data_IF_006519623313
#
_entry.id   IF_006519623313
#
_cell.length_a   1.000
_cell.length_b   1.000
_cell.length_c   1.000
_cell.angle_alpha   90.00
_cell.angle_beta   90.00
_cell.angle_gamma   90.00
#
_symmetry.space_group_name_H-M   'P 1'
#
loop_
_entity.id
_entity.type
_entity.pdbx_description
1 polymer ?
#
# COMPACT_ATOMS: atom_id res chain seq x y z
N UNK A 1 -29.95 6.16 49.82
CA UNK A 1 -29.84 5.53 48.72
C UNK A 1 -31.52 6.00 48.26
N UNK A 2 -31.76 6.18 47.10
CA UNK A 2 -33.27 6.15 46.28
C UNK A 2 -33.04 4.50 45.43
N UNK A 3 -34.40 3.67 45.47
CA UNK A 3 -34.44 2.82 45.08
C UNK A 3 -35.72 2.61 43.99
N UNK A 4 -35.58 2.90 42.93
CA UNK A 4 -37.13 2.67 42.25
C UNK A 4 -37.22 1.34 41.83
N UNK A 5 -38.46 0.59 41.83
CA UNK A 5 -39.03 -0.51 41.48
C UNK A 5 -39.85 -0.80 40.62
N UNK A 6 -39.93 -1.59 39.71
CA UNK A 6 -41.07 -2.38 38.86
C UNK A 6 -41.64 -4.02 38.86
N UNK A 7 -43.10 -4.03 39.55
CA UNK A 7 -43.30 -5.21 39.70
C UNK A 7 -42.17 -6.48 40.74
N UNK A 8 -41.85 -5.26 42.02
CA UNK A 8 -40.88 -5.67 42.96
C UNK A 8 -39.39 -6.11 42.15
N UNK A 9 -39.11 -5.88 41.21
CA UNK A 9 -37.67 -5.76 40.19
C UNK A 9 -37.10 -4.54 40.71
N UNK A 10 -36.26 -4.43 41.74
CA UNK A 10 -35.20 -3.04 41.47
C UNK A 10 -34.98 -2.65 40.00
N UNK A 11 -35.07 -1.02 39.61
CA UNK A 11 -34.90 -0.85 38.22
C UNK A 11 -33.42 0.33 38.21
N UNK A 12 -33.83 0.89 39.43
CA UNK A 12 -32.88 2.10 39.45
C UNK A 12 -32.76 2.24 40.91
N UNK A 13 -31.11 2.30 41.68
CA UNK A 13 -29.96 2.78 42.69
C UNK A 13 -29.04 3.93 42.48
N UNK A 14 -29.25 4.54 43.66
CA UNK A 14 -28.54 5.68 44.13
C UNK A 14 -27.41 5.23 44.74
N UNK A 15 -25.99 5.62 44.87
CA UNK A 15 -25.01 5.11 46.01
C UNK A 15 -24.24 6.62 46.32
N UNK A 16 -23.28 6.42 46.77
CA UNK A 16 -22.69 7.29 47.36
C UNK A 16 -20.83 7.24 45.85
N UNK A 17 -21.37 6.54 44.68
CA UNK A 17 -20.64 6.36 43.31
C UNK A 17 -21.88 6.88 42.37
N UNK A 18 -22.48 7.12 42.42
CA UNK A 18 -23.66 7.76 41.38
C UNK A 18 -25.08 6.61 41.14
N UNK A 19 -25.57 6.60 40.35
CA UNK A 19 -27.04 5.84 39.74
C UNK A 19 -26.68 4.63 39.02
N UNK A 20 -27.23 3.82 39.77
CA UNK A 20 -27.27 1.98 38.70
C UNK A 20 -28.51 1.98 38.25
N UNK A 21 -28.61 1.72 36.59
CA UNK A 21 -29.74 1.24 36.39
C UNK A 21 -29.79 0.20 35.93
N UNK A 22 -30.32 -0.89 36.08
CA UNK A 22 -30.83 -2.42 35.53
C UNK A 22 -31.39 -2.77 34.73
N UNK A 23 -30.81 -3.88 34.13
CA UNK A 23 -31.59 -3.98 32.69
C UNK A 23 -31.29 -2.88 31.69
N UNK A 24 -31.95 -2.63 30.61
CA UNK A 24 -31.60 -1.27 29.92
C UNK A 24 -32.19 -0.34 30.23
N UNK A 25 -31.41 0.98 29.88
CA UNK A 25 -31.48 2.61 29.95
C UNK A 25 -31.88 3.10 28.69
N UNK A 26 -32.65 3.55 28.64
CA UNK A 26 -33.28 4.37 27.13
C UNK A 26 -33.11 5.58 26.83
N UNK A 27 -32.46 6.09 26.59
CA UNK A 27 -32.51 7.87 26.31
C UNK A 27 -33.32 7.97 25.22
N UNK A 28 -34.39 8.68 24.93
CA UNK A 28 -35.63 8.86 24.15
C UNK A 28 -35.34 10.12 23.49
N UNK A 29 -35.41 10.58 22.17
CA UNK A 29 -35.84 11.78 21.82
C UNK A 29 -37.48 12.22 21.64
N UNK A 30 -37.26 13.41 21.86
CA UNK A 30 -39.12 13.82 21.41
C UNK A 30 -39.62 13.25 19.48
N UNK A 31 -40.53 13.42 19.46
CA UNK A 31 -40.67 13.04 17.83
C UNK A 31 -40.27 14.28 16.81
N UNK A 32 -39.57 13.48 16.06
CA UNK A 32 -38.57 14.42 14.97
C UNK A 32 -37.17 15.06 15.50
N UNK A 33 -36.97 15.19 16.74
CA UNK A 33 -35.98 15.20 17.42
C UNK A 33 -34.71 13.89 18.07
N UNK A 34 -33.25 14.27 18.25
CA UNK A 34 -32.21 13.62 18.39
C UNK A 34 -32.22 12.77 19.99
N UNK A 35 -31.60 12.34 19.83
CA UNK A 35 -31.26 11.33 21.44
C UNK A 35 -30.25 11.74 21.35
N UNK A 36 -29.77 12.08 22.99
CA UNK A 36 -28.18 11.97 22.77
C UNK A 36 -28.20 11.91 24.41
N UNK A 37 -26.65 11.58 24.96
CA UNK A 37 -26.21 10.92 26.19
C UNK A 37 -24.85 11.57 26.23
N UNK A 38 -24.57 12.62 27.45
CA UNK A 38 -23.82 13.63 27.56
C UNK A 38 -22.93 13.48 28.36
N UNK A 39 -21.69 13.56 28.68
CA UNK A 39 -20.64 13.16 29.75
C UNK A 39 -19.91 14.15 29.79
N UNK A 40 -20.04 15.10 30.70
CA UNK A 40 -18.80 15.83 30.95
C UNK A 40 -18.52 15.69 32.34
N UNK A 41 -16.82 15.63 32.07
CA UNK A 41 -16.02 15.39 33.51
C UNK A 41 -15.80 17.12 34.01
N UNK A 42 -15.21 16.64 35.34
CA UNK A 42 -14.67 18.00 35.94
C UNK A 42 -15.58 19.04 36.24
N UNK A 43 -16.99 18.50 36.36
CA UNK A 43 -18.17 19.98 36.32
C UNK A 43 -18.15 20.24 34.84
N UNK A 44 -17.44 20.01 33.49
CA UNK A 44 -17.92 20.08 32.64
C UNK A 44 -18.06 21.93 32.70
N UNK A 45 -17.41 23.21 32.92
CA UNK A 45 -17.07 24.30 33.02
C UNK A 45 -15.50 24.45 31.89
N UNK A 46 -14.89 23.68 31.39
CA UNK A 46 -14.12 23.75 30.35
C UNK A 46 -14.52 23.03 29.10
N UNK A 47 -14.36 22.98 27.95
CA UNK A 47 -15.10 22.90 26.48
C UNK A 47 -14.06 21.65 26.91
N UNK A 48 -12.95 21.02 26.99
CA UNK A 48 -12.27 19.72 27.06
C UNK A 48 -13.26 18.86 27.81
N UNK A 49 -13.83 18.82 28.16
CA UNK A 49 -14.62 17.87 29.78
C UNK A 49 -15.87 17.54 28.99
N UNK A 50 -16.87 17.96 27.73
CA UNK A 50 -17.81 17.53 27.12
C UNK A 50 -17.38 16.78 26.46
N UNK A 51 -17.97 15.81 26.22
CA UNK A 51 -18.31 14.73 25.24
C UNK A 51 -19.81 14.31 25.18
N UNK A 52 -20.41 13.69 23.67
CA UNK A 52 -21.52 12.95 23.36
C UNK A 52 -21.75 11.73 22.40
N UNK A 53 -22.44 10.70 22.75
CA UNK A 53 -23.36 10.12 22.34
C UNK A 53 -24.20 10.61 21.45
N UNK A 54 -24.25 10.58 20.27
CA UNK A 54 -25.81 11.73 19.53
C UNK A 54 -26.50 10.50 17.91
N UNK A 55 -27.83 9.95 18.75
CA UNK A 55 -28.30 9.37 17.05
C UNK A 55 -29.23 10.72 16.57
N UNK A 56 -29.21 10.86 15.52
CA UNK A 56 -29.65 11.72 15.07
C UNK A 56 -30.97 11.53 14.12
N UNK A 57 -31.81 12.17 14.58
CA UNK A 57 -33.16 11.94 13.55
C UNK A 57 -33.58 12.04 12.66
N UNK A 58 -33.94 11.12 11.34
CA UNK A 58 -34.44 11.12 9.96
C UNK A 58 -32.78 10.72 9.13
N UNK A 59 -31.32 10.84 9.97
CA UNK A 59 -30.82 10.24 9.03
C UNK A 59 -29.91 8.85 9.47
N UNK A 60 -30.18 8.47 10.31
CA UNK A 60 -29.87 6.69 10.58
C UNK A 60 -28.17 7.15 11.36
N UNK A 61 -28.08 8.19 11.84
CA UNK A 61 -26.36 8.16 12.02
C UNK A 61 -26.38 8.42 13.66
N UNK A 62 -25.11 7.63 13.93
CA UNK A 62 -24.78 8.21 15.49
C UNK A 62 -23.39 8.36 15.47
N UNK A 63 -22.91 9.37 16.06
CA UNK A 63 -21.68 10.08 16.64
C UNK A 63 -21.59 9.82 17.97
N UNK A 64 -19.96 9.90 18.19
CA UNK A 64 -18.86 10.34 19.17
C UNK A 64 -18.15 11.42 18.80
N UNK A 65 -19.06 12.69 19.78
CA UNK A 65 -18.13 14.01 19.50
C UNK A 65 -17.93 14.46 20.88
N UNK A 66 -16.79 15.17 20.84
CA UNK A 66 -15.96 16.17 21.76
C UNK A 66 -16.38 17.60 21.70
N UNK A 67 -16.33 18.54 22.33
CA UNK A 67 -16.27 19.99 22.37
C UNK A 67 -15.25 20.67 22.34
N UNK A 68 -14.32 20.17 22.61
CA UNK A 68 -12.95 20.80 22.70
C UNK A 68 -12.78 22.32 22.02
N UNK A 69 -13.14 22.93 20.69
CA UNK A 69 -13.23 23.61 20.07
C UNK A 69 -13.94 24.75 20.69
N UNK A 70 -14.92 24.55 21.18
CA UNK A 70 -16.42 25.84 21.45
C UNK A 70 -17.50 24.60 21.07
N UNK A 71 -17.15 24.14 19.54
CA UNK A 71 -18.69 23.41 18.86
C UNK A 71 -18.24 21.88 19.10
N UNK A 72 -19.43 21.26 18.71
CA UNK A 72 -19.35 19.99 19.06
C UNK A 72 -18.73 19.08 17.40
N UNK A 73 -17.19 18.88 17.32
CA UNK A 73 -16.70 18.04 16.31
C UNK A 73 -16.98 16.69 16.35
N UNK A 74 -16.81 16.11 15.59
CA UNK A 74 -16.84 14.65 15.19
C UNK A 74 -15.12 13.83 15.18
N UNK A 75 -15.62 12.68 16.17
CA UNK A 75 -14.49 12.00 16.08
C UNK A 75 -14.55 10.63 15.32
N UNK A 76 -15.81 10.02 15.96
CA UNK A 76 -16.51 8.86 14.90
C UNK A 76 -18.34 9.19 14.91
N UNK A 77 -18.08 8.61 13.18
CA UNK A 77 -19.69 8.69 12.59
C UNK A 77 -19.67 6.96 12.27
N UNK A 78 -20.84 6.48 12.64
CA UNK A 78 -21.36 4.90 12.00
C UNK A 78 -22.98 5.93 11.64
N UNK A 79 -22.89 4.80 10.26
CA UNK A 79 -24.01 5.12 9.22
C UNK A 79 -25.12 3.68 9.52
N UNK A 80 -26.59 4.33 9.24
CA UNK A 80 -27.51 2.45 9.70
C UNK A 80 -27.67 1.83 8.22
N UNK A 81 -26.43 2.16 6.87
CA UNK A 81 -26.43 1.21 6.30
C UNK A 81 -24.82 0.76 6.45
N UNK A 82 -24.66 0.84 7.83
CA UNK A 82 -23.06 -0.28 8.31
C UNK A 82 -21.85 0.60 7.84
N UNK A 83 -21.66 1.59 7.15
CA UNK A 83 -20.55 2.64 7.33
C UNK A 83 -20.11 2.90 8.86
N UNK A 84 -18.86 3.10 8.69
CA UNK A 84 -18.21 4.17 10.31
C UNK A 84 -16.95 4.59 9.76
N UNK A 85 -17.12 5.82 10.19
CA UNK A 85 -16.10 7.36 9.66
C UNK A 85 -15.48 7.58 11.21
N UNK A 86 -13.84 7.24 11.17
CA UNK A 86 -12.73 8.56 11.76
C UNK A 86 -12.64 9.38 11.40
N UNK A 87 -12.53 10.37 11.62
CA UNK A 87 -12.32 11.85 11.50
C UNK A 87 -11.33 12.44 12.63
N UNK A 88 -10.71 13.43 12.03
CA UNK A 88 -9.76 14.51 13.11
C UNK A 88 -9.84 15.86 12.80
N UNK A 89 -10.21 16.50 13.64
CA UNK A 89 -10.41 18.03 13.73
C UNK A 89 -11.71 18.27 12.68
N UNK A 90 -12.66 17.21 12.47
CA UNK A 90 -14.24 17.23 11.25
C UNK A 90 -13.97 16.52 10.08
N UNK A 91 -12.36 16.38 10.17
CA UNK A 91 -11.69 15.94 8.79
C UNK A 91 -11.80 14.51 9.24
N UNK A 92 -13.06 14.06 7.73
CA UNK A 92 -12.35 11.86 7.51
C UNK A 92 -11.09 11.88 7.58
N UNK A 93 -10.92 10.89 8.17
CA UNK A 93 -9.29 10.45 8.00
C UNK A 93 -9.59 9.03 7.45
N UNK A 94 -10.60 8.08 8.17
CA UNK A 94 -10.40 6.57 7.51
C UNK A 94 -12.01 6.15 7.72
N UNK A 95 -12.67 5.66 6.54
CA UNK A 95 -13.99 4.88 6.13
C UNK A 95 -13.69 3.35 6.03
N UNK A 96 -15.18 2.75 6.57
CA UNK A 96 -15.53 1.58 5.74
C UNK A 96 -16.65 1.88 4.88
N UNK A 97 -16.07 0.85 3.41
CA UNK A 97 -16.72 0.33 2.40
C UNK A 97 -17.26 -0.92 2.22
N UNK A 98 -17.84 -1.46 1.06
CA UNK A 98 -18.48 -2.22 0.91
C UNK A 98 -17.19 -3.13 0.54
N UNK A 99 -16.16 -2.45 -0.26
CA UNK A 99 -14.80 -3.69 -0.57
C UNK A 99 -13.98 -3.52 0.50
N UNK A 100 -13.78 -2.88 1.89
CA UNK A 100 -12.91 -3.05 2.90
C UNK A 100 -12.72 -1.40 3.34
N UNK A 101 -11.78 -1.01 3.57
CA UNK A 101 -11.21 0.57 4.18
C UNK A 101 -10.80 1.18 3.18
N UNK A 102 -11.19 2.94 3.21
CA UNK A 102 -10.52 4.15 2.98
C UNK A 102 -10.20 4.61 3.50
N UNK A 103 -8.42 4.81 3.58
CA UNK A 103 -7.66 6.03 4.53
C UNK A 103 -7.48 7.36 3.51
N UNK A 104 -7.87 8.07 3.97
CA UNK A 104 -7.85 9.59 3.66
C UNK A 104 -6.43 10.40 4.16
N UNK A 105 -5.41 10.52 3.09
CA UNK A 105 -3.94 11.03 3.59
C UNK A 105 -2.89 9.62 3.63
N UNK A 106 -1.97 9.77 4.88
CA UNK A 106 -0.74 8.40 5.00
C UNK A 106 -1.16 7.38 6.08
N UNK A 107 -0.66 6.12 5.75
CA UNK A 107 -0.91 5.29 6.83
C UNK A 107 0.76 5.16 7.06
N UNK A 108 1.23 5.79 8.28
CA UNK A 108 2.46 5.68 8.79
C UNK A 108 3.39 5.05 9.88
N UNK A 109 4.19 3.86 9.21
CA UNK A 109 4.86 3.07 10.04
C UNK A 109 5.95 3.72 10.84
N UNK A 110 6.36 3.65 11.76
CA UNK A 110 7.70 3.47 12.15
C UNK A 110 8.65 2.54 11.90
N UNK A 111 10.15 2.64 11.82
CA UNK A 111 10.84 2.32 11.56
C UNK A 111 10.81 0.37 12.34
N UNK A 112 11.07 -0.71 11.64
CA UNK A 112 11.27 -1.59 11.52
C UNK A 112 9.59 -1.86 11.41
N UNK A 113 8.58 -1.73 11.36
CA UNK A 113 7.51 -1.73 11.21
C UNK A 113 7.07 -1.49 9.99
N UNK A 114 5.65 -2.19 9.24
CA UNK A 114 5.67 -2.40 7.96
C UNK A 114 4.36 -2.99 7.48
N UNK A 115 4.02 -3.56 6.15
CA UNK A 115 2.81 -3.89 6.34
C UNK A 115 3.27 -5.62 6.03
N UNK A 116 2.09 -6.79 6.14
CA UNK A 116 2.19 -7.93 5.76
C UNK A 116 1.00 -8.22 5.14
N UNK A 117 1.19 -9.07 4.19
CA UNK A 117 0.41 -10.31 3.43
C UNK A 117 1.06 -11.22 3.65
N UNK A 118 -0.61 -12.33 3.21
CA UNK A 118 -0.31 -13.94 3.76
C UNK A 118 -0.08 -14.09 5.10
N UNK A 119 -1.18 -15.29 5.88
CA UNK A 119 -1.19 -15.86 6.54
C UNK A 119 -0.11 -16.01 7.45
N UNK A 120 1.63 -16.11 6.86
CA UNK A 120 2.11 -16.38 7.50
C UNK A 120 3.44 -14.70 6.98
N UNK A 121 2.62 -13.88 6.87
CA UNK A 121 3.76 -12.81 6.67
C UNK A 121 4.73 -12.67 5.37
N UNK A 122 4.08 -13.45 4.18
CA UNK A 122 4.72 -14.20 3.22
C UNK A 122 5.55 -12.96 2.43
N UNK A 123 4.53 -11.71 1.77
CA UNK A 123 5.03 -10.74 1.79
C UNK A 123 5.57 -9.27 2.16
N UNK A 124 6.63 -9.36 2.83
CA UNK A 124 6.43 -8.05 4.14
C UNK A 124 7.11 -6.24 3.16
N UNK A 125 6.76 -5.34 3.48
CA UNK A 125 6.99 -4.00 2.98
C UNK A 125 7.40 -3.27 4.17
N UNK A 126 8.85 -3.02 4.59
CA UNK A 126 9.39 -2.03 5.56
C UNK A 126 10.08 -1.47 5.47
N UNK A 127 10.61 -0.43 6.33
CA UNK A 127 12.19 0.49 6.66
C UNK A 127 12.56 -0.13 7.63
N UNK A 128 14.03 -0.47 7.73
CA UNK A 128 14.87 -0.40 9.00
C UNK A 128 15.37 0.48 9.15
N UNK A 129 15.59 1.66 9.52
CA UNK A 129 15.91 2.65 10.01
C UNK A 129 17.04 2.80 8.82
N UNK A 130 17.21 2.02 8.31
CA UNK A 130 18.46 2.87 7.17
C UNK A 130 17.76 2.44 5.60
N UNK A 131 17.41 1.12 5.14
CA UNK A 131 16.95 0.40 4.27
C UNK A 131 15.35 0.09 3.87
N UNK A 132 14.85 0.31 2.94
CA UNK A 132 13.51 -0.18 2.28
C UNK A 132 13.08 -1.16 1.84
N UNK A 133 12.32 -2.11 2.08
CA UNK A 133 12.47 -3.28 1.55
C UNK A 133 10.72 -3.96 0.93
N UNK A 134 11.06 -4.71 0.16
CA UNK A 134 9.99 -5.20 -0.64
C UNK A 134 9.96 -6.74 -0.40
N UNK A 135 9.91 -7.79 0.68
CA UNK A 135 10.37 -8.86 0.69
C UNK A 135 9.45 -9.96 0.50
N UNK A 136 9.59 -10.35 -0.17
CA UNK A 136 8.64 -12.25 -0.11
C UNK A 136 9.75 -13.05 0.44
N UNK A 137 8.74 -13.76 1.37
CA UNK A 137 9.35 -14.76 2.28
C UNK A 137 8.62 -15.91 2.47
N UNK A 138 7.49 -15.99 1.48
CA UNK A 138 6.77 -17.19 1.44
C UNK A 138 7.30 -18.45 0.17
N UNK A 139 6.47 -18.69 -0.18
CA UNK A 139 7.05 -20.12 -1.37
C UNK A 139 6.72 -19.86 -2.77
N UNK A 140 6.50 -18.67 -2.93
CA UNK A 140 6.19 -18.07 -4.24
C UNK A 140 7.29 -17.33 -4.75
N UNK A 141 7.40 -16.65 -6.07
CA UNK A 141 7.55 -15.96 -6.68
C UNK A 141 7.29 -14.31 -6.22
N UNK A 142 8.33 -13.23 -6.29
CA UNK A 142 8.18 -11.58 -5.93
C UNK A 142 7.39 -11.32 -7.95
N UNK A 143 6.43 -11.31 -8.23
CA UNK A 143 5.64 -10.86 -9.90
C UNK A 143 5.43 -9.40 -9.16
N UNK A 144 6.22 -8.80 -10.35
CA UNK A 144 6.12 -7.16 -10.90
C UNK A 144 5.71 -7.40 -12.05
N UNK A 145 4.35 -6.47 -12.10
CA UNK A 145 3.56 -6.93 -13.45
C UNK A 145 3.09 -5.21 -13.63
N UNK A 146 3.05 -5.00 -14.81
CA UNK A 146 2.06 -3.85 -15.42
C UNK A 146 1.03 -4.13 -16.40
N UNK A 147 0.10 -3.81 -16.37
CA UNK A 147 -1.38 -4.17 -17.70
C UNK A 147 -0.69 -3.13 -18.77
N UNK A 148 0.13 -3.51 -19.78
CA UNK A 148 0.81 -3.00 -21.01
C UNK A 148 1.30 -1.92 -21.14
N UNK A 149 1.91 -1.55 -20.11
CA UNK A 149 2.76 -0.21 -19.76
C UNK A 149 4.71 -0.90 -19.66
N UNK A 150 5.18 0.01 -19.14
CA UNK A 150 6.84 -0.21 -19.14
C UNK A 150 6.67 -0.35 -17.34
N UNK A 151 7.97 -0.95 -17.39
CA UNK A 151 8.45 -0.82 -15.74
C UNK A 151 9.83 -0.12 -16.08
N UNK A 152 9.96 0.56 -14.93
CA UNK A 152 10.77 1.57 -14.51
C UNK A 152 12.06 1.43 -13.25
N UNK A 153 13.39 1.14 -13.05
CA UNK A 153 14.10 1.36 -11.96
C UNK A 153 14.61 2.35 -12.25
N UNK A 154 14.60 3.49 -11.13
CA UNK A 154 15.04 4.89 -11.46
C UNK A 154 15.97 4.77 -10.19
N UNK A 155 17.06 5.09 -10.26
CA UNK A 155 17.99 5.39 -9.23
C UNK A 155 18.16 6.95 -8.64
N UNK A 156 17.71 7.77 -9.26
CA UNK A 156 18.03 8.77 -8.85
C UNK A 156 17.09 9.67 -10.27
N UNK A 157 16.36 10.75 -8.85
CA UNK A 157 15.59 11.89 -9.62
C UNK A 157 14.05 11.18 -10.83
N UNK A 158 14.72 11.46 -12.47
CA UNK A 158 14.16 10.97 -13.29
C UNK A 158 15.02 10.20 -14.22
N UNK A 159 16.36 9.85 -13.81
CA UNK A 159 17.17 8.90 -14.47
C UNK A 159 16.99 7.61 -14.76
N UNK A 160 16.65 7.22 -15.81
CA UNK A 160 16.40 5.50 -16.27
C UNK A 160 17.43 4.60 -15.83
N UNK A 161 17.86 3.98 -14.88
CA UNK A 161 18.63 2.51 -14.82
C UNK A 161 18.56 1.45 -15.74
N UNK A 162 17.10 1.01 -15.56
CA UNK A 162 16.36 -0.40 -16.48
C UNK A 162 15.11 0.16 -16.63
N UNK A 163 14.80 -0.04 -18.14
CA UNK A 163 13.79 -0.10 -18.52
C UNK A 163 13.37 -1.39 -18.93
N UNK A 164 11.68 -2.03 -18.87
CA UNK A 164 11.58 -3.19 -19.41
C UNK A 164 10.16 -2.76 -20.20
N UNK A 165 10.64 -2.78 -21.42
CA UNK A 165 9.72 -2.27 -22.33
C UNK A 165 8.42 -3.09 -22.74
N UNK A 166 7.01 -2.97 -22.90
CA UNK A 166 6.08 -4.14 -22.98
C UNK A 166 5.96 -4.42 -24.18
N UNK A 167 6.03 -5.91 -24.78
CA UNK A 167 6.37 -6.67 -26.00
C UNK A 167 7.67 -6.25 -26.63
N UNK A 168 8.10 -5.84 -26.18
CA UNK A 168 9.64 -4.78 -26.35
C UNK A 168 10.87 -5.20 -25.91
N UNK A 169 12.13 -3.94 -25.96
CA UNK A 169 13.34 -4.70 -25.53
C UNK A 169 13.12 -4.50 -23.71
N UNK A 170 14.66 -4.84 -23.38
CA UNK A 170 15.06 -4.86 -21.72
C UNK A 170 16.17 -3.73 -22.35
N UNK A 171 15.94 -2.52 -21.79
CA UNK A 171 17.00 -1.50 -21.66
C UNK A 171 17.98 -0.88 -20.57
N UNK A 172 19.82 -0.96 -20.24
CA UNK A 172 20.08 -0.63 -19.15
C UNK A 172 20.63 0.46 -20.09
N UNK A 173 20.85 1.69 -18.99
CA UNK A 173 21.34 3.01 -19.08
C UNK A 173 22.32 3.33 -18.11
N UNK A 174 23.75 3.96 -18.55
CA UNK A 174 24.55 4.79 -17.53
C UNK A 174 24.39 5.77 -17.73
N UNK A 175 24.56 6.87 -16.80
CA UNK A 175 24.02 8.49 -17.00
C UNK A 175 23.58 8.96 -17.89
N UNK A 176 22.22 8.34 -17.62
CA UNK A 176 21.08 8.79 -18.50
C UNK A 176 20.93 8.55 -20.14
N UNK A 177 22.32 7.70 -20.82
CA UNK A 177 23.08 7.19 -21.60
C UNK A 177 22.26 5.32 -21.77
N UNK A 178 21.63 5.24 -22.79
CA UNK A 178 21.42 3.75 -23.20
C UNK A 178 22.99 2.79 -23.41
N UNK A 179 23.14 1.85 -22.38
CA UNK A 179 24.32 1.33 -23.21
C UNK A 179 23.92 -0.59 -23.68
N UNK A 180 22.75 -0.63 -23.38
CA UNK A 180 22.50 -2.20 -23.62
C UNK A 180 21.51 -2.42 -23.59
N UNK A 181 20.89 -2.98 -24.68
CA UNK A 181 19.28 -3.55 -25.24
C UNK A 181 19.00 -4.71 -25.51
N UNK A 182 18.02 -5.33 -25.35
CA UNK A 182 17.40 -7.15 -26.21
C UNK A 182 16.79 -5.95 -27.59
N UNK A 183 16.45 -7.00 -28.35
CA UNK A 183 15.68 -6.73 -29.92
C UNK A 183 15.73 -7.87 -30.47
N UNK A 184 15.15 -7.89 -31.44
CA UNK A 184 14.84 -9.24 -32.29
C UNK A 184 15.49 -10.11 -32.76
N UNK A 185 16.76 -9.36 -33.15
CA UNK A 185 18.31 -10.28 -33.61
C UNK A 185 19.24 -10.69 -32.13
N UNK A 186 19.05 -10.43 -30.66
CA UNK A 186 19.75 -10.76 -29.68
C UNK A 186 19.76 -9.42 -28.76
N UNK A 187 21.01 -8.90 -28.97
CA UNK A 187 21.57 -7.95 -27.37
C UNK A 187 22.51 -6.79 -28.55
N UNK A 188 22.50 -5.57 -28.25
CA UNK A 188 23.28 -4.76 -28.89
C UNK A 188 23.75 -3.80 -27.42
N UNK A 189 25.34 -3.68 -27.41
CA UNK A 189 25.77 -2.98 -26.53
C UNK A 189 26.52 -1.17 -27.57
N UNK A 190 25.76 -0.27 -27.03
CA UNK A 190 26.41 1.10 -27.38
C UNK A 190 27.43 1.38 -26.58
N UNK A 191 29.27 1.25 -27.13
CA UNK A 191 30.10 1.42 -26.46
C UNK A 191 31.01 -0.06 -26.67
N UNK A 192 32.31 0.21 -25.93
CA UNK A 192 32.86 -1.53 -25.19
C UNK A 192 31.77 -2.44 -24.96
N UNK A 193 32.41 -3.68 -25.41
CA UNK A 193 32.05 -4.34 -24.94
C UNK A 193 33.18 -5.12 -24.34
N UNK A 194 33.77 -5.45 -22.96
CA UNK A 194 34.76 -6.19 -22.72
C UNK A 194 34.16 -7.33 -21.96
N UNK A 195 34.96 -8.71 -22.32
CA UNK A 195 34.84 -10.00 -22.04
C UNK A 195 36.34 -10.38 -21.25
N UNK A 196 36.41 -10.77 -19.92
CA UNK A 196 37.22 -10.51 -19.05
C UNK A 196 37.83 -11.97 -18.96
N UNK A 197 37.44 -12.92 -19.92
CA UNK A 197 37.61 -14.25 -19.93
C UNK A 197 38.34 -14.48 -21.46
N UNK A 198 36.53 -15.63 -22.04
CA UNK A 198 36.79 -15.71 -23.26
C UNK A 198 34.73 -15.92 -23.59
N UNK A 199 34.95 -15.30 -24.83
CA UNK A 199 33.70 -15.63 -25.70
C UNK A 199 33.25 -16.77 -25.95
N UNK A 200 32.54 -18.04 -25.79
CA UNK A 200 32.19 -18.87 -26.79
C UNK A 200 31.13 -18.71 -27.40
N UNK A 201 31.61 -19.34 -29.09
CA UNK A 201 30.52 -18.97 -30.48
C UNK A 201 30.57 -21.00 -30.07
N UNK A 202 29.13 -21.38 -30.66
CA UNK A 202 28.80 -22.59 -31.18
C UNK A 202 29.48 -22.53 -32.42
N UNK A 203 30.12 -23.74 -32.93
CA UNK A 203 30.20 -24.22 -34.04
C UNK A 203 29.63 -23.85 -35.43
N UNK A 204 30.39 -23.27 -36.52
CA UNK A 204 29.30 -22.73 -37.70
C UNK A 204 28.87 -23.99 -38.46
N UNK A 205 27.34 -23.77 -38.78
CA UNK A 205 26.75 -24.13 -38.99
C UNK A 205 26.30 -24.36 -40.96
N UNK A 206 25.85 -22.85 -40.58
CA UNK A 206 24.84 -22.25 -41.59
C UNK A 206 24.68 -20.79 -41.33
N UNK A 207 24.57 -19.69 -41.97
CA UNK A 207 24.18 -18.26 -41.65
C UNK A 207 25.43 -17.66 -40.92
N UNK A 208 24.84 -16.80 -39.67
CA UNK A 208 25.70 -16.10 -38.95
C UNK A 208 25.78 -16.65 -37.47
N UNK A 209 25.07 -18.50 -37.53
CA UNK A 209 25.55 -19.10 -36.19
C UNK A 209 26.99 -19.57 -35.90
N UNK A 210 27.26 -19.36 -34.77
CA UNK A 210 28.63 -19.34 -34.36
C UNK A 210 29.78 -19.00 -35.16
N UNK A 211 29.65 -17.70 -35.72
CA UNK A 211 30.90 -17.14 -36.29
C UNK A 211 30.63 -15.36 -35.62
N UNK A 212 31.80 -14.89 -35.10
CA UNK A 212 32.11 -13.54 -35.26
C UNK A 212 32.71 -12.53 -36.47
N UNK A 213 31.56 -11.41 -36.57
CA UNK A 213 31.41 -10.57 -37.89
C UNK A 213 31.58 -9.32 -37.57
N UNK A 214 32.45 -8.48 -38.78
CA UNK A 214 32.53 -7.56 -38.63
C UNK A 214 32.64 -6.67 -39.70
N UNK A 215 31.83 -5.54 -39.39
CA UNK A 215 32.27 -5.02 -40.78
C UNK A 215 30.70 -4.51 -40.86
N UNK A 216 30.05 -3.86 -41.93
CA UNK A 216 28.78 -3.35 -42.82
C UNK A 216 28.17 -4.53 -43.34
N UNK A 217 29.75 -5.45 -43.91
CA UNK A 217 29.51 -6.09 -45.16
C UNK A 217 29.99 -7.30 -44.95
N UNK A 218 30.11 -7.39 -43.43
CA UNK A 218 30.72 -9.02 -43.44
C UNK A 218 32.04 -9.16 -43.64
N UNK A 219 33.03 -8.16 -43.54
CA UNK A 219 34.19 -7.25 -44.12
C UNK A 219 35.13 -8.66 -43.34
N UNK A 220 35.39 -9.13 -42.23
CA UNK A 220 35.87 -10.08 -41.57
C UNK A 220 35.06 -11.31 -40.52
N UNK A 221 35.46 -12.36 -40.76
CA UNK A 221 34.74 -13.39 -39.80
C UNK A 221 35.69 -14.12 -39.59
N UNK A 222 35.51 -14.57 -38.34
CA UNK A 222 35.86 -15.28 -37.28
C UNK A 222 35.21 -16.43 -36.64
N UNK A 223 35.26 -18.16 -37.17
CA UNK A 223 34.32 -19.10 -37.12
C UNK A 223 35.17 -20.30 -36.66
N UNK A 224 34.78 -21.50 -36.29
CA UNK A 224 34.87 -23.06 -36.65
C UNK A 224 33.76 -23.18 -37.06
N UNK A 225 34.21 -24.11 -38.34
CA UNK A 225 33.30 -24.93 -39.32
C UNK A 225 33.30 -26.22 -38.38
N UNK A 226 32.50 -26.81 -37.95
CA UNK A 226 32.70 -28.20 -37.34
C UNK A 226 32.48 -28.67 -38.49
N UNK A 227 31.89 -28.93 -39.60
CA UNK A 227 31.88 -29.42 -40.64
C UNK A 227 32.71 -30.18 -41.47
N UNK A 228 34.20 -29.42 -41.23
CA UNK A 228 35.54 -29.34 -41.97
C UNK A 228 36.72 -29.61 -40.76
N UNK A 229 36.18 -29.13 -39.71
CA UNK A 229 37.16 -28.95 -38.76
C UNK A 229 38.25 -28.23 -38.66
N UNK A 230 38.06 -27.03 -39.49
CA UNK A 230 39.00 -26.22 -39.34
C UNK A 230 38.23 -24.60 -38.56
N UNK A 231 39.22 -23.71 -38.03
CA UNK A 231 38.80 -22.77 -37.69
C UNK A 231 39.04 -21.59 -38.96
N UNK A 232 38.47 -20.84 -39.19
CA UNK A 232 38.72 -20.14 -40.49
C UNK A 232 38.43 -18.08 -40.11
N UNK A 233 39.41 -17.39 -40.42
CA UNK A 233 39.44 -16.19 -40.79
C UNK A 233 39.42 -15.26 -41.98
N UNK A 234 37.99 -15.14 -41.91
CA UNK A 234 37.96 -14.72 -43.39
C UNK A 234 37.97 -13.39 -43.67
#
# INVERSE_FOLDING_TARGET
>A
AVELYHNNVRKLETSSGGATTYDIHTIEGAEGGDAALKMYADEGDDNADKWRFLATAGSSQLYIQNYSSGSWETNIQMDGSGKTELYYDDSKKFETTSSGGTLTGYLSFPDDSGIKFGDSADLHIYHDGSNSYISELGTGDLIVNTDGNNIFFKPTGNETGLKIIANGAVELSYDGSQKFETNANGVKVTGQCEISSHAAWPDFTSGYVGKAVFGSNDDLQIYHNGSTNKSIIY
#
